data_IF_680503486118
#
_entry.id   IF_680503486118
#
_cell.length_a   1.000
_cell.length_b   1.000
_cell.length_c   1.000
_cell.angle_alpha   90.00
_cell.angle_beta   90.00
_cell.angle_gamma   90.00
#
_symmetry.space_group_name_H-M   'P 1'
#
loop_
_entity.id
_entity.type
_entity.pdbx_description
1 polymer ?
#
# COMPACT_ATOMS: atom_id res chain seq x y z
N UNK A 1 16.84 0.29 -30.71
CA UNK A 1 17.15 -0.32 -29.12
C UNK A 1 15.85 -0.52 -28.37
N UNK A 2 15.17 -1.50 -28.19
CA UNK A 2 13.94 -1.28 -27.61
C UNK A 2 14.23 -0.97 -25.97
N UNK A 3 14.25 0.18 -25.13
CA UNK A 3 14.55 0.34 -23.75
C UNK A 3 13.52 -0.80 -23.02
N UNK A 4 13.49 -2.06 -22.97
CA UNK A 4 12.75 -2.74 -21.99
C UNK A 4 12.60 -2.39 -20.54
N UNK A 5 11.38 -1.80 -20.04
CA UNK A 5 11.22 -1.10 -18.94
C UNK A 5 11.52 -2.14 -17.94
N UNK A 6 13.03 -2.52 -17.37
CA UNK A 6 12.67 -3.30 -16.00
C UNK A 6 12.21 -3.19 -15.30
N UNK A 7 11.08 -3.60 -14.73
CA UNK A 7 9.76 -3.76 -14.19
C UNK A 7 10.44 -4.17 -12.85
N UNK A 8 11.63 -4.69 -12.80
CA UNK A 8 11.78 -5.29 -11.95
C UNK A 8 12.68 -4.40 -10.63
N UNK A 9 13.61 -3.99 -11.37
CA UNK A 9 14.81 -2.78 -11.27
C UNK A 9 13.89 -1.39 -10.48
N UNK A 10 12.50 -1.31 -11.33
CA UNK A 10 11.34 -0.66 -11.17
C UNK A 10 11.10 -0.68 -9.26
N UNK A 11 10.63 -2.16 -8.79
CA UNK A 11 10.31 -2.52 -7.35
C UNK A 11 11.35 -2.53 -6.48
N UNK A 12 12.49 -3.00 -6.90
CA UNK A 12 13.44 -2.84 -6.37
C UNK A 12 14.01 -1.96 -5.52
N UNK A 13 13.88 -0.77 -6.54
CA UNK A 13 14.21 0.79 -5.86
C UNK A 13 13.02 1.19 -5.32
N UNK A 14 11.59 1.00 -5.31
CA UNK A 14 10.59 1.60 -4.68
C UNK A 14 9.98 0.60 -3.96
N UNK A 15 10.88 -0.06 -3.01
CA UNK A 15 9.80 -1.05 -2.09
C UNK A 15 9.32 -0.30 -1.19
N UNK A 16 8.30 -0.65 -0.88
CA UNK A 16 6.84 -0.37 0.40
C UNK A 16 7.74 0.08 1.83
N UNK A 17 7.90 0.82 2.10
CA UNK A 17 8.45 0.78 3.87
C UNK A 17 7.78 2.15 4.47
N UNK A 18 6.16 2.50 3.81
CA UNK A 18 5.69 2.60 4.47
C UNK A 18 4.93 4.00 4.49
N UNK A 19 5.63 5.43 4.53
CA UNK A 19 5.38 6.37 3.99
C UNK A 19 5.21 6.60 2.78
N UNK A 20 5.98 6.13 1.49
CA UNK A 20 6.12 6.01 0.07
C UNK A 20 4.80 5.50 -0.31
N UNK A 21 3.51 4.80 0.36
CA UNK A 21 2.47 3.76 -0.07
C UNK A 21 1.97 4.74 -1.43
N UNK A 22 1.62 5.52 -1.61
CA UNK A 22 1.09 6.28 -3.01
C UNK A 22 1.98 6.12 -3.80
N UNK A 23 3.01 6.17 -3.29
CA UNK A 23 4.15 6.07 -4.96
C UNK A 23 4.35 4.68 -5.16
N UNK A 24 4.60 3.84 -4.28
CA UNK A 24 4.62 2.04 -3.97
C UNK A 24 3.14 1.87 -5.11
N UNK A 25 2.42 2.37 -4.77
CA UNK A 25 1.29 2.10 -5.33
C UNK A 25 0.95 2.07 -6.99
N UNK A 26 1.20 3.16 -7.12
CA UNK A 26 1.60 3.97 -8.04
C UNK A 26 2.13 2.96 -9.61
N UNK A 27 3.23 2.75 -9.13
CA UNK A 27 4.64 1.83 -9.18
C UNK A 27 3.95 0.43 -10.07
N UNK A 28 3.43 -0.01 -8.34
CA UNK A 28 2.89 -1.73 -8.34
C UNK A 28 1.88 -1.33 -9.56
N UNK A 29 1.11 -0.73 -9.59
CA UNK A 29 -0.15 -0.64 -11.03
C UNK A 29 0.70 -0.70 -12.38
N UNK A 30 1.61 0.19 -12.55
CA UNK A 30 2.11 0.27 -13.86
C UNK A 30 2.88 -1.47 -14.34
N UNK A 31 3.23 -1.87 -13.41
CA UNK A 31 3.87 -3.24 -13.07
C UNK A 31 2.67 -4.09 -13.55
N UNK A 32 1.73 -4.40 -12.46
CA UNK A 32 0.44 -5.30 -12.68
C UNK A 32 -0.41 -4.58 -14.35
N UNK A 33 0.13 -3.58 -14.67
CA UNK A 33 -0.53 -3.04 -16.23
C UNK A 33 0.21 -4.22 -17.45
N UNK A 34 1.15 -4.05 -17.09
CA UNK A 34 2.13 -4.89 -18.22
C UNK A 34 2.14 -6.17 -18.70
N UNK A 35 1.71 -6.80 -17.42
CA UNK A 35 1.15 -8.19 -17.01
C UNK A 35 -0.42 -8.49 -17.38
N UNK A 36 -1.32 -7.78 -17.36
CA UNK A 36 -2.52 -7.92 -18.01
C UNK A 36 -3.30 -8.10 -16.02
N UNK A 37 -2.75 -7.87 -14.95
CA UNK A 37 -3.56 -8.60 -13.79
C UNK A 37 -3.70 -7.66 -12.79
N UNK A 38 -3.68 -5.67 -13.35
CA UNK A 38 -3.99 -4.43 -12.40
C UNK A 38 -5.45 -4.77 -12.23
N UNK A 39 -6.28 -6.02 -12.59
CA UNK A 39 -7.58 -5.73 -11.54
C UNK A 39 -7.97 -6.75 -11.20
N UNK A 40 -7.02 -7.22 -10.62
CA UNK A 40 -7.13 -8.32 -9.26
C UNK A 40 -6.20 -7.18 -8.12
N UNK A 41 -6.32 -5.91 -8.07
CA UNK A 41 -6.14 -5.05 -7.54
C UNK A 41 -7.91 -4.34 -6.55
N UNK A 42 -8.77 -4.22 -7.93
CA UNK A 42 -9.87 -3.67 -7.79
C UNK A 42 -10.76 -4.73 -7.73
N UNK A 43 -10.75 -6.14 -8.00
CA UNK A 43 -11.86 -7.51 -7.85
C UNK A 43 -11.48 -8.22 -6.93
N UNK A 44 -12.26 -8.26 -5.69
CA UNK A 44 -12.35 -9.77 -4.77
C UNK A 44 -11.50 -11.05 -5.56
N UNK A 45 -11.63 -11.33 -4.21
CA UNK A 45 -11.22 -12.61 -5.16
C UNK A 45 -12.65 -13.49 -5.40
N UNK A 46 -13.48 -14.27 -6.53
CA UNK A 46 -14.07 -14.73 -6.38
C UNK A 46 -14.75 -15.73 -5.59
N UNK A 47 -15.94 -16.29 -5.15
CA UNK A 47 -16.12 -17.56 -4.30
C UNK A 47 -15.83 -18.42 -5.62
N UNK A 48 -15.32 -20.11 -4.48
CA UNK A 48 -15.31 -20.76 -5.31
C UNK A 48 -16.86 -21.63 -6.55
N UNK A 49 -16.36 -21.88 -7.74
CA UNK A 49 -17.83 -22.27 -8.23
C UNK A 49 -18.39 -23.23 -7.94
N UNK A 50 -20.01 -23.58 -7.98
CA UNK A 50 -20.09 -24.65 -7.81
C UNK A 50 -20.09 -25.83 -8.20
N UNK A 51 -19.81 -27.63 -8.06
CA UNK A 51 -19.42 -28.69 -8.46
C UNK A 51 -19.71 -28.78 -10.25
N UNK A 52 -20.81 -28.35 -10.31
CA UNK A 52 -21.72 -28.64 -11.37
C UNK A 52 -22.13 -27.48 -12.02
N UNK A 53 -21.21 -26.24 -11.91
CA UNK A 53 -20.86 -25.03 -12.74
C UNK A 53 -20.04 -25.38 -14.34
N UNK A 54 -20.28 -24.58 -15.10
CA UNK A 54 -19.57 -25.00 -16.28
C UNK A 54 -17.97 -25.08 -16.16
N UNK A 55 -17.57 -25.56 -17.46
CA UNK A 55 -16.34 -25.33 -17.51
C UNK A 55 -16.02 -24.60 -17.38
N UNK A 56 -16.74 -23.51 -18.30
CA UNK A 56 -16.02 -21.83 -18.90
C UNK A 56 -16.11 -21.21 -16.84
N UNK A 57 -16.76 -21.31 -16.32
CA UNK A 57 -16.80 -20.93 -14.96
C UNK A 57 -15.66 -20.98 -14.16
N UNK A 58 -15.35 -22.22 -14.39
CA UNK A 58 -15.12 -23.25 -13.24
C UNK A 58 -12.72 -22.55 -14.35
N UNK A 59 -13.36 -22.15 -15.32
CA UNK A 59 -11.89 -21.57 -15.87
C UNK A 59 -11.45 -20.49 -15.54
N UNK A 60 -12.61 -19.47 -15.63
CA UNK A 60 -12.75 -18.10 -15.23
C UNK A 60 -12.33 -18.12 -13.86
N UNK A 61 -12.69 -18.75 -12.36
CA UNK A 61 -12.28 -18.68 -11.29
C UNK A 61 -10.86 -19.08 -11.79
N UNK A 62 -10.31 -20.31 -11.97
CA UNK A 62 -9.01 -20.50 -11.55
C UNK A 62 -8.03 -19.57 -12.32
N UNK A 63 -8.47 -18.89 -13.70
CA UNK A 63 -7.36 -17.64 -13.85
C UNK A 63 -7.52 -16.45 -13.01
N UNK A 64 -8.15 -16.21 -12.30
CA UNK A 64 -8.30 -15.16 -11.62
C UNK A 64 -7.39 -15.66 -10.08
N UNK A 65 -7.79 -17.33 -9.88
CA UNK A 65 -7.04 -17.34 -9.04
C UNK A 65 -5.34 -17.27 -9.11
N UNK A 66 -4.36 -17.43 -10.14
CA UNK A 66 -3.14 -17.54 -10.60
C UNK A 66 -3.16 -16.05 -11.16
N UNK A 67 -3.97 -15.37 -11.50
CA UNK A 67 -3.38 -13.81 -11.83
C UNK A 67 -3.22 -13.31 -10.14
N UNK A 68 -4.35 -13.71 -9.31
CA UNK A 68 -4.54 -12.80 -7.87
C UNK A 68 -2.80 -13.49 -7.42
N UNK A 69 -2.55 -15.00 -7.24
CA UNK A 69 -0.91 -15.37 -6.79
C UNK A 69 -0.23 -14.58 -7.43
N UNK A 70 0.20 -14.69 -8.67
CA UNK A 70 1.07 -14.00 -9.23
C UNK A 70 1.43 -12.53 -8.70
N UNK A 71 -0.22 -11.41 -8.66
CA UNK A 71 0.20 -10.25 -8.30
C UNK A 71 0.63 -10.22 -6.76
N UNK A 72 0.35 -11.02 -5.78
CA UNK A 72 0.72 -10.97 -4.06
C UNK A 72 1.94 -11.29 -4.46
N UNK A 73 2.20 -12.31 -5.17
CA UNK A 73 4.07 -12.62 -5.10
C UNK A 73 4.94 -11.23 -5.33
N UNK A 74 4.28 -10.42 -6.84
CA UNK A 74 4.91 -9.22 -6.85
C UNK A 74 5.04 -8.05 -5.96
N UNK A 75 3.81 -8.05 -5.24
CA UNK A 75 3.70 -7.26 -3.94
C UNK A 75 4.60 -7.63 -2.93
N UNK A 76 4.49 -8.94 -2.45
CA UNK A 76 5.36 -9.43 -1.63
C UNK A 76 6.57 -9.33 -2.07
N UNK A 77 7.06 -8.95 -2.86
CA UNK A 77 8.60 -9.13 -3.16
C UNK A 77 8.93 -7.38 -3.43
N UNK A 78 8.22 -6.59 -3.27
CA UNK A 78 8.00 -5.19 -3.46
C UNK A 78 8.07 -4.47 -1.75
N UNK A 79 7.77 -5.00 -0.90
CA UNK A 79 8.17 -4.44 0.29
C UNK A 79 8.81 -4.77 1.49
N UNK A 80 9.10 -4.04 2.38
CA UNK A 80 9.99 -3.94 3.43
C UNK A 80 10.01 -5.96 4.13
N UNK A 81 10.21 -6.73 4.74
CA UNK A 81 10.78 -7.82 5.21
C UNK A 81 9.40 -7.75 6.03
N UNK A 82 8.97 -6.83 6.61
CA UNK A 82 8.07 -6.73 8.17
C UNK A 82 6.94 -6.63 7.61
N UNK A 83 6.61 -5.97 6.44
CA UNK A 83 4.95 -5.65 5.86
C UNK A 83 5.01 -6.79 5.09
N UNK A 84 5.94 -7.55 4.42
CA UNK A 84 5.95 -8.65 3.55
C UNK A 84 5.61 -9.95 4.68
N UNK A 85 6.26 -9.72 5.85
CA UNK A 85 5.51 -11.05 6.77
C UNK A 85 4.14 -10.68 7.14
N UNK A 86 3.70 -9.63 7.29
CA UNK A 86 2.47 -9.19 7.91
C UNK A 86 0.98 -9.72 6.60
N UNK A 87 1.46 -9.61 5.25
CA UNK A 87 0.75 -9.74 4.21
C UNK A 87 0.86 -11.36 3.81
N UNK A 88 1.70 -12.64 3.97
CA UNK A 88 2.26 -13.33 3.11
C UNK A 88 0.80 -14.48 2.85
N UNK A 89 0.26 -14.32 3.82
CA UNK A 89 -1.44 -15.14 3.78
C UNK A 89 -2.80 -14.40 3.22
N UNK A 90 -2.69 -13.15 2.65
CA UNK A 90 -3.63 -12.83 1.94
C UNK A 90 -3.12 -12.61 0.45
N UNK A 91 -4.57 -12.67 -0.22
CA UNK A 91 -4.63 -12.20 -1.13
C UNK A 91 -4.14 -10.49 -2.37
N UNK A 92 -4.05 -10.23 -3.35
CA UNK A 92 -3.62 -9.19 -3.79
C UNK A 92 -4.83 -7.80 -3.28
N UNK A 93 -6.06 -8.17 -3.50
CA UNK A 93 -6.85 -6.97 -3.46
C UNK A 93 -7.41 -6.79 -1.96
N UNK A 94 -6.99 -8.11 -1.14
CA UNK A 94 -6.85 -7.68 0.53
C UNK A 94 -5.93 -6.96 0.76
N UNK A 95 -4.55 -7.27 0.29
CA UNK A 95 -3.55 -6.70 0.76
C UNK A 95 -3.30 -5.11 0.62
N UNK A 96 -4.06 -4.73 -0.97
CA UNK A 96 -4.01 -3.02 -1.19
C UNK A 96 -4.87 -2.91 -0.24
N UNK A 97 -6.13 -3.37 0.19
CA UNK A 97 -7.21 -2.82 0.98
C UNK A 97 -6.72 -2.49 2.84
N UNK A 98 -5.98 -3.65 3.09
CA UNK A 98 -5.28 -2.94 4.57
C UNK A 98 -4.43 -2.17 4.87
N UNK A 99 -3.62 -2.45 3.56
CA UNK A 99 -2.92 -1.11 3.53
C UNK A 99 -2.84 0.28 3.41
N UNK A 100 -4.09 0.41 2.20
CA UNK A 100 -4.76 1.68 2.54
C UNK A 100 -5.75 1.90 3.94
N UNK A 101 -5.95 1.50 4.71
CA UNK A 101 -6.67 1.76 6.12
C UNK A 101 -5.14 1.74 7.12
N UNK A 102 -4.33 1.23 6.72
CA UNK A 102 -3.23 1.32 7.61
C UNK A 102 -2.47 2.35 7.53
N UNK A 103 -2.18 3.04 6.30
CA UNK A 103 -1.60 4.43 5.86
C UNK A 103 -2.46 5.59 6.14
N UNK A 104 -3.99 5.36 5.74
CA UNK A 104 -4.64 6.55 6.03
C UNK A 104 -4.77 6.51 7.64
N UNK A 105 -5.20 5.61 8.29
CA UNK A 105 -5.49 5.64 9.76
C UNK A 105 -3.71 6.47 10.55
N UNK A 106 -2.78 5.87 9.77
CA UNK A 106 -1.27 6.47 9.99
C UNK A 106 -1.61 8.12 9.80
N UNK A 107 -1.63 8.35 8.53
CA UNK A 107 -1.44 9.55 8.22
C UNK A 107 -2.76 10.57 8.90
N UNK A 108 -3.83 9.96 9.35
CA UNK A 108 -4.87 11.03 10.09
C UNK A 108 -4.42 10.61 11.51
N UNK A 109 -4.18 9.75 12.33
CA UNK A 109 -3.21 9.75 13.70
C UNK A 109 -2.13 10.76 14.00
N UNK A 110 -0.94 11.08 13.05
CA UNK A 110 -0.18 11.92 12.85
C UNK A 110 -0.52 13.62 12.53
N UNK A 111 -1.42 13.82 11.82
CA UNK A 111 -2.46 15.09 11.33
C UNK A 111 -2.55 15.03 13.32
N UNK A 112 -3.35 14.55 14.16
CA UNK A 112 -4.29 14.45 14.72
C UNK A 112 -3.17 14.90 15.72
N UNK A 113 -2.35 14.14 16.05
CA UNK A 113 -0.97 13.91 17.09
C UNK A 113 -0.80 16.14 16.91
N UNK A 114 -0.40 16.21 15.66
CA UNK A 114 0.68 17.32 15.04
C UNK A 114 -0.24 18.72 15.81
N UNK A 115 -1.55 18.13 15.37
CA UNK A 115 -2.66 19.70 16.32
C UNK A 115 -3.04 19.82 17.32
N UNK A 116 -3.08 18.74 17.87
CA UNK A 116 -2.83 18.46 19.29
C UNK A 116 -1.94 18.57 20.43
N UNK A 117 -0.61 18.80 19.70
CA UNK A 117 0.89 19.38 19.78
C UNK A 117 0.64 20.62 20.09
N UNK A 118 -0.03 21.38 18.71
CA UNK A 118 -0.15 22.65 18.40
C UNK A 118 -0.68 22.99 19.21
N UNK A 119 -2.28 22.93 19.63
CA UNK A 119 -3.46 23.41 20.76
C UNK A 119 -2.78 23.13 22.24
N UNK A 120 -1.97 22.02 22.56
CA UNK A 120 -1.74 21.86 24.05
C UNK A 120 -0.40 22.80 24.22
N UNK A 121 0.15 22.71 23.49
CA UNK A 121 1.86 23.29 23.90
C UNK A 121 1.30 25.10 24.23
N UNK A 122 1.48 25.29 25.52
CA UNK A 122 1.79 26.49 26.52
C UNK A 122 3.05 26.86 26.14
N UNK A 123 3.03 28.50 26.73
CA UNK A 123 4.42 28.87 26.69
C UNK A 123 4.47 28.74 27.99
N UNK A 124 5.93 28.51 28.68
CA UNK A 124 5.86 28.30 29.64
C UNK A 124 6.20 29.55 30.42
N UNK A 125 5.72 29.77 31.59
CA UNK A 125 5.99 31.54 32.50
C UNK A 125 7.41 31.81 32.31
N UNK A 126 8.20 32.67 32.12
CA UNK A 126 9.15 33.41 32.01
C UNK A 126 10.41 32.34 31.25
N UNK A 127 9.38 32.10 29.93
CA UNK A 127 10.32 32.13 29.03
C UNK A 127 10.46 32.76 27.25
N UNK A 128 11.53 32.10 26.63
CA UNK A 128 11.39 33.50 25.45
C UNK A 128 10.36 33.26 24.52
N UNK A 129 9.97 34.23 23.89
CA UNK A 129 8.48 33.77 23.11
C UNK A 129 9.07 33.21 21.77
N UNK A 130 10.22 34.01 21.59
CA UNK A 130 11.22 33.01 20.02
C UNK A 130 11.34 31.95 20.21
N UNK A 131 11.81 31.29 21.40
CA UNK A 131 11.88 29.63 21.44
C UNK A 131 10.28 28.99 21.64
N UNK A 132 9.58 29.58 22.04
CA UNK A 132 8.16 29.12 21.64
C UNK A 132 7.41 29.28 20.55
N UNK A 133 7.73 30.27 19.97
CA UNK A 133 7.11 30.41 18.36
C UNK A 133 8.10 29.69 17.55
N UNK A 134 9.51 29.00 17.52
CA UNK A 134 10.24 28.31 17.01
C UNK A 134 9.65 26.80 17.48
N UNK A 135 9.44 26.43 18.25
CA UNK A 135 8.74 24.98 18.43
C UNK A 135 7.13 25.03 18.24
N UNK A 136 6.61 26.01 17.65
CA UNK A 136 5.46 25.93 16.97
C UNK A 136 5.27 25.50 16.02
N UNK A 137 6.39 26.55 15.05
CA UNK A 137 6.78 26.53 13.39
C UNK A 137 7.54 24.64 13.62
N UNK A 138 7.48 24.04 13.98
CA UNK A 138 7.74 22.49 14.52
C UNK A 138 6.67 21.94 13.82
N UNK A 139 5.23 22.19 14.15
CA UNK A 139 4.42 21.49 13.81
C UNK A 139 3.39 22.23 13.08
N UNK A 140 3.81 22.54 11.89
CA UNK A 140 3.19 23.67 10.79
C UNK A 140 3.90 22.95 9.48
#
# INVERSE_FOLDING_TARGET
MSSSVNFRSLMDTNKLTGPNFLDWLRNLRIVLRSEELGYVLDVPLPDPPAVDASNEDQKVYRKHLIDSDMATCIMLASMSPELQKQHESMDANTIVFHLRELFDEQARSERFETSRLLFTTKMTPGSSAVQYALKMNEYI
#
